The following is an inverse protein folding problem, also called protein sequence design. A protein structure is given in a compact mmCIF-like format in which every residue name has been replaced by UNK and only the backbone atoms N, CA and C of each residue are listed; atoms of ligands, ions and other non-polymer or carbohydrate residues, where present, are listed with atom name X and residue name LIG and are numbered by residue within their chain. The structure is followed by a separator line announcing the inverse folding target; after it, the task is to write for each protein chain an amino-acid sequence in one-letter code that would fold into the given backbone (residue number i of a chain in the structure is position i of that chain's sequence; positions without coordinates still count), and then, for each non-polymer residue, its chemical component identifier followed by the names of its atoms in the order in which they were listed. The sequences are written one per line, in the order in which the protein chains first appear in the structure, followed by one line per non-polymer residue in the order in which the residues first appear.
data_IF_038505326332
#
_entry.id   IF_038505326332
#
_cell.length_a   1.000
_cell.length_b   1.000
_cell.length_c   1.000
_cell.angle_alpha   90.00
_cell.angle_beta   90.00
_cell.angle_gamma   90.00
#
_symmetry.space_group_name_H-M   'P 1'
#
loop_
_entity.id
_entity.type
_entity.pdbx_description
1 polymer ?
#
# COMPACT_ATOMS: atom_id res chain seq x y z
N UNK A 1 -24.93 -18.01 -7.05
CA UNK A 1 -23.79 -18.38 -7.51
C UNK A 1 -23.04 -19.13 -8.25
N UNK A 2 -23.02 -19.16 -9.33
CA UNK A 2 -22.26 -19.90 -9.83
C UNK A 2 -20.42 -20.53 -9.54
N UNK A 3 -20.23 -21.84 -10.16
CA UNK A 3 -19.28 -22.04 -9.80
C UNK A 3 -17.98 -21.23 -9.91
N UNK A 4 -17.69 -20.65 -11.42
CA UNK A 4 -17.33 -20.51 -12.46
C UNK A 4 -16.84 -18.55 -11.81
N UNK A 5 -18.00 -18.31 -11.21
CA UNK A 5 -17.88 -17.03 -10.83
C UNK A 5 -17.65 -16.73 -8.91
N UNK A 6 -17.42 -17.72 -8.78
CA UNK A 6 -16.48 -18.14 -7.35
C UNK A 6 -15.45 -17.86 -7.64
N UNK A 7 -15.31 -19.18 -8.38
CA UNK A 7 -13.42 -19.43 -8.70
C UNK A 7 -12.78 -17.97 -9.05
N UNK A 8 -13.42 -17.05 -10.18
CA UNK A 8 -13.08 -15.78 -10.12
C UNK A 8 -12.79 -14.89 -9.02
N UNK A 9 -13.92 -14.77 -8.25
CA UNK A 9 -13.73 -13.91 -7.22
C UNK A 9 -12.41 -14.52 -5.96
N UNK A 10 -12.15 -15.19 -5.81
CA UNK A 10 -11.37 -15.74 -4.71
C UNK A 10 -10.05 -15.61 -5.65
N UNK A 11 -9.67 -16.12 -6.79
CA UNK A 11 -8.79 -15.25 -7.49
C UNK A 11 -8.31 -13.80 -7.21
N UNK A 12 -9.34 -13.02 -7.72
CA UNK A 12 -9.21 -11.32 -7.46
C UNK A 12 -8.77 -11.56 -5.92
N UNK A 13 -9.24 -11.84 -5.17
CA UNK A 13 -9.09 -11.61 -3.53
C UNK A 13 -7.94 -12.18 -3.28
N UNK A 14 -7.50 -13.21 -3.86
CA UNK A 14 -5.92 -13.58 -3.77
C UNK A 14 -4.99 -12.64 -4.56
N UNK A 15 -5.19 -12.23 -5.13
CA UNK A 15 -4.29 -11.23 -5.85
C UNK A 15 -4.42 -9.72 -5.11
N UNK A 16 -5.56 -9.70 -4.67
CA UNK A 16 -5.47 -8.37 -3.89
C UNK A 16 -4.67 -8.00 -2.69
N UNK A 17 -4.89 -9.50 -2.16
CA UNK A 17 -3.93 -9.74 -0.73
C UNK A 17 -2.62 -9.73 -1.27
N UNK A 18 -2.09 -10.68 -2.19
CA UNK A 18 -0.71 -10.99 -2.60
C UNK A 18 -0.16 -9.06 -3.15
N UNK A 19 -0.82 -8.30 -3.77
CA UNK A 19 -0.54 -7.36 -3.93
C UNK A 19 0.12 -6.23 -3.07
N UNK A 20 -1.01 -6.27 -1.68
CA UNK A 20 -0.69 -5.61 -1.01
C UNK A 20 0.32 -6.08 0.29
N UNK A 21 0.67 -7.19 0.47
CA UNK A 21 1.53 -7.78 1.03
C UNK A 21 3.07 -7.30 0.28
N UNK A 22 3.13 -7.50 -1.04
CA UNK A 22 4.03 -7.27 -1.83
C UNK A 22 4.64 -5.64 -1.72
N UNK A 23 3.87 -4.76 -1.72
CA UNK A 23 4.11 -3.52 -1.20
C UNK A 23 4.26 -2.72 -0.24
N UNK A 24 3.97 -3.61 0.82
CA UNK A 24 4.23 -3.39 2.04
C UNK A 24 5.75 -3.59 2.07
N UNK A 25 5.91 -5.12 1.81
CA UNK A 25 7.60 -5.53 1.68
C UNK A 25 8.37 -4.77 1.28
N UNK A 26 8.12 -4.34 0.17
CA UNK A 26 8.53 -3.39 -0.70
C UNK A 26 9.15 -1.56 -0.06
N UNK A 27 8.32 -1.09 0.70
CA UNK A 27 8.12 -0.13 1.26
C UNK A 27 8.81 -0.40 2.56
N UNK A 28 8.77 -1.33 3.40
CA UNK A 28 9.56 -1.65 4.34
C UNK A 28 11.07 -1.54 4.37
N UNK A 29 11.30 -2.45 2.90
CA UNK A 29 12.67 -2.44 2.81
C UNK A 29 13.14 -1.37 1.88
N UNK A 30 12.35 -0.50 2.54
CA UNK A 30 13.45 1.10 1.82
C UNK A 30 12.82 1.03 0.19
N UNK A 31 12.18 0.00 -0.30
CA UNK A 31 13.00 0.14 -2.29
C UNK A 31 11.67 0.72 -2.97
N UNK A 32 10.84 1.19 -2.07
CA UNK A 32 9.91 2.29 -2.68
C UNK A 32 8.67 3.21 -1.57
N UNK A 33 8.30 4.49 -2.65
CA UNK A 33 8.34 5.20 -1.47
C UNK A 33 6.57 4.75 -0.70
N UNK A 34 6.05 5.74 0.17
CA UNK A 34 4.46 4.98 0.48
C UNK A 34 3.56 5.43 -1.07
N UNK A 35 3.67 6.40 -2.12
CA UNK A 35 3.03 6.51 -2.86
C UNK A 35 3.01 5.53 -4.11
N UNK A 36 4.44 4.94 -4.14
CA UNK A 36 4.41 3.85 -5.07
C UNK A 36 4.40 2.66 -4.55
N UNK A 37 4.17 1.84 -3.01
CA UNK A 37 3.54 1.32 -3.04
C UNK A 37 1.75 1.13 -2.82
N UNK A 38 1.30 2.16 -2.40
CA UNK A 38 -0.28 2.51 -2.73
C UNK A 38 -0.79 2.29 -4.29
N UNK A 39 0.25 2.70 -5.03
CA UNK A 39 -0.12 2.24 -6.69
C UNK A 39 0.14 0.75 -6.83
N UNK A 40 0.94 0.28 -6.31
CA UNK A 40 1.70 -1.65 -6.55
C UNK A 40 0.47 -1.81 -5.78
N UNK A 41 -0.34 -1.89 -4.68
CA UNK A 41 -1.23 -2.39 -3.99
C UNK A 41 -2.79 -2.33 -4.54
N UNK A 42 -2.95 -1.48 -5.36
CA UNK A 42 -4.18 -0.69 -6.11
C UNK A 42 -4.97 0.19 -5.28
N UNK A 43 -4.69 1.00 -4.09
CA UNK A 43 -5.37 1.52 -3.27
C UNK A 43 -4.62 2.87 -3.04
N UNK A 44 -5.51 3.54 -2.14
CA UNK A 44 -4.90 5.19 -2.07
C UNK A 44 -4.04 5.41 -1.38
N UNK A 45 -3.53 6.21 -0.83
CA UNK A 45 -1.98 6.48 -0.34
C UNK A 45 -2.70 6.51 1.19
N UNK A 46 -3.79 7.08 1.32
CA UNK A 46 -4.54 6.91 3.11
C UNK A 46 -4.92 5.83 2.94
N UNK A 47 -5.51 5.04 2.99
CA UNK A 47 -5.60 3.28 2.33
C UNK A 47 -3.91 2.55 2.86
N UNK A 48 -3.56 2.91 2.49
CA UNK A 48 -1.78 2.31 2.64
C UNK A 48 -1.43 2.78 4.05
N UNK A 49 -1.70 4.12 4.20
CA UNK A 49 -1.55 3.95 5.75
C UNK A 49 -1.95 3.48 6.47
N UNK A 50 -3.19 3.72 6.54
CA UNK A 50 -3.85 2.68 7.50
C UNK A 50 -4.03 1.29 7.73
N UNK A 51 -3.33 0.19 6.71
CA UNK A 51 -2.68 -0.88 6.62
C UNK A 51 -1.25 -1.27 6.91
N UNK A 52 -0.73 0.03 6.80
CA UNK A 52 0.49 0.09 7.64
C UNK A 52 0.66 0.38 8.99
N UNK A 53 -0.36 0.81 9.53
CA UNK A 53 -1.12 1.07 10.91
C UNK A 53 -1.54 -0.14 11.44
N UNK A 54 -2.60 -1.12 10.84
CA UNK A 54 -2.93 -2.26 11.27
C UNK A 54 -1.60 -3.02 10.92
N UNK A 55 -1.04 -3.26 10.78
CA UNK A 55 0.25 -4.22 10.29
C UNK A 55 1.27 -4.37 11.45
N UNK A 56 1.12 -3.18 12.51
CA UNK A 56 2.52 -2.14 13.36
C UNK A 56 3.57 -2.04 12.40
N UNK A 57 3.33 -1.73 10.76
CA UNK A 57 4.67 -1.28 9.77
C UNK A 57 5.29 0.18 10.25
N UNK A 58 5.85 0.55 11.03
CA UNK A 58 6.82 2.03 11.26
C UNK A 58 6.52 2.84 9.98
N UNK A 59 6.22 3.96 9.69
CA UNK A 59 6.46 4.70 8.61
C UNK A 59 7.70 4.99 8.99
N UNK A 60 8.69 4.20 7.80
CA UNK A 60 9.91 5.27 8.02
C UNK A 60 10.45 5.83 6.92
N UNK A 61 9.80 7.32 7.69
CA UNK A 61 9.64 8.70 6.76
C UNK A 61 10.52 9.49 7.79
N UNK A 62 11.71 9.80 7.73
CA UNK A 62 11.92 10.93 8.68
C UNK A 62 11.38 11.89 8.46
N UNK A 63 11.63 13.33 9.39
CA UNK A 63 11.04 14.12 9.39
C UNK A 63 11.00 15.17 8.42
N UNK A 64 12.37 15.18 7.91
CA UNK A 64 12.68 16.17 6.88
C UNK A 64 11.93 15.36 5.46
N UNK A 65 11.20 14.15 5.35
CA UNK A 65 10.88 13.62 4.09
C UNK A 65 9.01 13.95 4.34
N UNK A 66 8.95 14.04 5.52
CA UNK A 66 7.52 14.90 5.97
C UNK A 66 7.13 16.29 5.37
N UNK A 67 8.38 16.81 5.55
CA UNK A 67 8.37 18.17 5.45
C UNK A 67 8.26 18.66 3.82
N UNK A 68 9.36 17.74 3.22
CA UNK A 68 9.20 17.61 1.78
C UNK A 68 7.90 17.16 0.90
N UNK A 69 7.28 16.31 1.57
CA UNK A 69 5.87 16.40 1.33
C UNK A 69 4.87 17.26 1.17
N UNK A 70 4.86 18.34 2.37
CA UNK A 70 4.05 19.49 3.39
C UNK A 70 4.22 20.20 2.29
N UNK A 71 5.91 20.44 2.13
CA UNK A 71 6.03 22.05 1.39
C UNK A 71 5.50 21.59 -0.08
N UNK A 72 5.39 20.40 -0.95
CA UNK A 72 5.10 20.12 -2.59
C UNK A 72 3.90 19.83 -2.69
N UNK A 73 3.07 19.90 -1.31
CA UNK A 73 1.21 19.50 -1.42
C UNK A 73 1.03 21.15 -1.13
N UNK A 74 1.64 22.60 -0.93
CA UNK A 74 1.32 23.91 -0.10
C UNK A 74 1.49 24.67 -1.46
N UNK A 75 2.68 24.25 -2.69
CA UNK A 75 2.97 25.29 -3.25
C UNK A 75 2.30 25.10 -4.87
#
# INVERSE_FOLDING_TARGET
MDTPSLVRKLIDIGIEHELKDYAIGLFRDKKVSLGKAAEISGISKRAMLELLKERDIPLNTSTRDIQKDFNAATE
#
